data_IF_136045678246
#
_entry.id   IF_136045678246
#
_cell.length_a   1.000
_cell.length_b   1.000
_cell.length_c   1.000
_cell.angle_alpha   90.00
_cell.angle_beta   90.00
_cell.angle_gamma   90.00
#
_symmetry.space_group_name_H-M   'P 1'
#
loop_
_entity.id
_entity.type
_entity.pdbx_description
1 polymer ?
#
# COMPACT_ATOMS: atom_id res chain seq x y z
N UNK A 1 16.30 -45.21 9.10
CA UNK A 1 15.89 -44.08 8.03
C UNK A 1 15.01 -43.00 7.97
N UNK A 2 13.85 -43.48 8.64
CA UNK A 2 12.74 -42.18 8.95
C UNK A 2 13.22 -40.47 9.21
N UNK A 3 13.97 -40.35 10.06
CA UNK A 3 14.74 -39.15 10.72
C UNK A 3 15.05 -38.28 8.70
N UNK A 4 16.10 -39.33 8.08
CA UNK A 4 16.66 -38.25 7.25
C UNK A 4 15.43 -38.51 5.92
N UNK A 5 14.23 -38.78 6.04
CA UNK A 5 13.24 -38.98 5.03
C UNK A 5 12.32 -37.80 5.65
N UNK A 6 12.15 -37.36 6.38
CA UNK A 6 11.53 -36.37 7.16
C UNK A 6 12.33 -35.12 7.15
N UNK A 7 13.41 -34.73 7.27
CA UNK A 7 14.29 -33.93 6.54
C UNK A 7 14.57 -33.78 4.96
N UNK A 8 14.19 -34.68 4.34
CA UNK A 8 14.43 -34.55 3.20
C UNK A 8 12.95 -34.03 2.48
N UNK A 9 11.69 -34.29 2.97
CA UNK A 9 10.44 -33.92 2.82
C UNK A 9 10.33 -32.70 3.36
N UNK A 10 10.75 -32.25 4.17
CA UNK A 10 11.17 -30.47 4.86
C UNK A 10 11.69 -29.80 4.05
N UNK A 11 12.18 -30.10 3.25
CA UNK A 11 13.32 -29.29 2.07
C UNK A 11 12.80 -29.71 1.00
N UNK A 12 11.82 -30.69 0.44
CA UNK A 12 10.90 -31.33 -0.68
C UNK A 12 10.21 -29.97 -0.77
N UNK A 13 9.30 -29.85 0.64
CA UNK A 13 7.95 -28.72 0.95
C UNK A 13 8.27 -27.74 0.74
N UNK A 14 9.99 -26.88 1.04
CA UNK A 14 10.47 -25.66 1.14
C UNK A 14 10.35 -25.22 -0.40
N UNK A 15 11.45 -26.13 -1.01
CA UNK A 15 11.24 -26.16 -2.71
C UNK A 15 10.06 -26.02 -3.13
N UNK A 16 8.75 -26.95 -3.18
CA UNK A 16 7.77 -26.62 -3.51
C UNK A 16 6.57 -25.35 -3.50
N UNK A 17 7.03 -25.09 -1.95
CA UNK A 17 6.68 -23.58 -1.73
C UNK A 17 7.59 -22.67 -2.54
N UNK A 18 8.57 -22.49 -2.46
CA UNK A 18 9.18 -21.74 -3.40
C UNK A 18 8.84 -21.56 -4.59
N UNK A 19 8.70 -22.89 -5.99
CA UNK A 19 8.44 -22.96 -7.16
C UNK A 19 6.87 -22.25 -6.68
N UNK A 20 5.93 -23.20 -6.25
CA UNK A 20 4.31 -22.64 -5.99
C UNK A 20 4.40 -21.22 -5.89
N UNK A 21 5.11 -20.10 -5.33
CA UNK A 21 5.57 -19.57 -4.62
C UNK A 21 5.64 -18.30 -5.85
N UNK A 22 6.85 -18.72 -6.67
CA UNK A 22 7.06 -18.44 -8.50
C UNK A 22 6.28 -18.35 -9.38
N UNK A 23 5.56 -19.31 -9.65
CA UNK A 23 4.53 -19.97 -10.30
C UNK A 23 3.00 -19.37 -9.64
N UNK A 24 2.57 -19.05 -8.71
CA UNK A 24 1.54 -18.32 -8.41
C UNK A 24 1.84 -16.95 -8.75
N UNK A 25 3.32 -16.02 -8.69
CA UNK A 25 3.85 -15.30 -8.79
C UNK A 25 3.72 -14.61 -10.22
N UNK A 26 4.00 -15.33 -11.28
CA UNK A 26 4.22 -15.60 -12.74
C UNK A 26 2.61 -15.53 -13.25
N UNK A 27 2.10 -16.14 -12.83
CA UNK A 27 0.29 -16.17 -13.34
C UNK A 27 -0.16 -15.12 -12.84
N UNK A 28 -0.06 -14.95 -11.45
CA UNK A 28 -0.92 -13.78 -11.25
C UNK A 28 -0.08 -12.00 -11.95
N UNK A 29 1.09 -11.98 -12.64
CA UNK A 29 0.92 -11.01 -13.53
C UNK A 29 0.20 -10.61 -14.47
N UNK A 30 -0.43 -11.42 -15.33
CA UNK A 30 -1.04 -11.22 -16.73
C UNK A 30 -2.32 -10.87 -15.88
N UNK A 31 -2.89 -11.56 -14.61
CA UNK A 31 -4.05 -11.08 -14.10
C UNK A 31 -4.18 -9.75 -13.37
N UNK A 32 -3.09 -9.44 -12.38
CA UNK A 32 -2.68 -8.12 -12.01
C UNK A 32 -2.37 -6.66 -13.21
N UNK A 33 -1.86 -7.08 -14.57
CA UNK A 33 -1.89 -6.61 -15.14
C UNK A 33 -3.50 -6.01 -16.08
N UNK A 34 -4.01 -7.08 -15.90
CA UNK A 34 -5.55 -7.08 -16.43
C UNK A 34 -6.60 -6.32 -15.40
N UNK A 35 -6.26 -6.58 -14.55
CA UNK A 35 -7.09 -5.96 -12.99
C UNK A 35 -6.24 -4.67 -13.45
N UNK A 36 -5.01 -3.99 -13.33
CA UNK A 36 -4.56 -2.47 -13.61
C UNK A 36 -5.12 -2.23 -14.95
N UNK A 37 -5.16 -2.78 -15.99
CA UNK A 37 -6.10 -2.53 -16.85
C UNK A 37 -7.51 -1.94 -16.65
N UNK A 38 -8.34 -2.48 -16.37
CA UNK A 38 -9.70 -2.12 -15.95
C UNK A 38 -9.93 -1.17 -15.04
N UNK A 39 -8.82 -1.00 -13.99
CA UNK A 39 -8.92 0.07 -13.33
C UNK A 39 -8.23 1.15 -13.72
N UNK A 40 -7.58 1.29 -14.98
CA UNK A 40 -7.19 2.51 -15.67
C UNK A 40 -8.17 2.87 -16.22
N UNK A 41 -9.07 1.86 -17.32
CA UNK A 41 -9.90 2.37 -18.22
C UNK A 41 -11.37 2.94 -17.04
N UNK A 42 -11.57 2.92 -16.02
CA UNK A 42 -12.27 2.75 -15.03
C UNK A 42 -12.53 4.47 -14.78
N UNK A 43 -11.32 5.51 -14.86
CA UNK A 43 -10.54 6.80 -14.53
C UNK A 43 -9.90 6.93 -16.08
N UNK A 44 -9.79 6.64 -16.75
CA UNK A 44 -9.20 7.21 -18.52
C UNK A 44 -9.97 8.15 -18.66
N UNK A 45 -9.56 9.51 -19.12
CA UNK A 45 -10.27 10.80 -20.08
C UNK A 45 -11.15 11.58 -18.60
N UNK A 46 -11.70 10.97 -17.47
CA UNK A 46 -12.56 10.93 -16.50
C UNK A 46 -11.70 12.00 -15.15
N UNK A 47 -10.46 11.17 -15.09
CA UNK A 47 -9.46 11.74 -13.43
C UNK A 47 -8.26 11.84 -13.70
N UNK A 48 -7.75 13.22 -13.45
CA UNK A 48 -6.26 13.35 -13.13
C UNK A 48 -5.37 12.06 -12.50
N UNK A 49 -4.23 11.62 -13.15
CA UNK A 49 -3.54 10.51 -12.37
C UNK A 49 -2.59 11.17 -12.05
N UNK A 50 -2.50 10.26 -10.58
CA UNK A 50 -0.89 10.55 -9.80
C UNK A 50 -0.21 9.31 -10.53
N UNK A 51 0.98 10.31 -10.40
CA UNK A 51 2.05 8.82 -10.82
C UNK A 51 2.23 7.35 -9.96
N UNK A 52 2.24 7.46 -8.72
CA UNK A 52 2.38 7.01 -8.03
C UNK A 52 1.39 5.74 -7.63
N UNK A 53 0.10 5.82 -8.31
CA UNK A 53 -0.77 5.48 -8.67
C UNK A 53 -0.95 4.38 -10.05
N UNK A 54 -0.49 5.00 -10.63
CA UNK A 54 -0.65 4.72 -12.51
C UNK A 54 0.14 3.36 -12.37
N UNK A 55 1.63 3.26 -11.43
CA UNK A 55 2.56 2.00 -12.25
C UNK A 55 2.37 1.28 -11.02
N UNK A 56 1.87 1.23 -9.67
CA UNK A 56 1.42 0.42 -8.56
C UNK A 56 0.58 -0.66 -8.34
N UNK A 57 1.85 -2.29 -8.09
CA UNK A 57 1.01 -3.12 -7.91
C UNK A 57 0.04 -3.32 -6.96
N UNK A 58 -0.82 -4.05 -7.83
CA UNK A 58 -2.29 -4.13 -7.61
C UNK A 58 -2.11 -5.26 -6.42
N UNK A 59 -2.31 -5.67 -4.58
CA UNK A 59 -1.62 -6.43 -3.85
C UNK A 59 -3.39 -7.27 -3.55
N UNK A 60 -4.16 -6.58 -4.04
CA UNK A 60 -5.33 -6.80 -2.88
C UNK A 60 -5.60 -6.80 -1.20
N UNK A 61 -4.84 -7.94 -0.59
CA UNK A 61 -4.55 -7.61 0.76
C UNK A 61 -3.50 -6.85 1.52
N UNK A 62 -3.55 -5.76 1.21
CA UNK A 62 -2.78 -4.42 2.02
C UNK A 62 -2.81 -4.62 3.80
N UNK A 63 -3.48 -5.07 3.90
CA UNK A 63 -3.31 -5.55 5.96
C UNK A 63 -2.93 -6.82 5.81
N UNK A 64 -2.60 -7.60 5.00
CA UNK A 64 -2.55 -9.28 5.43
C UNK A 64 -3.10 -9.83 6.37
N UNK A 65 -4.47 -9.80 5.67
CA UNK A 65 -5.39 -10.50 6.53
C UNK A 65 -4.95 -11.89 7.06
N UNK A 66 -4.34 -12.84 6.48
CA UNK A 66 -3.88 -13.89 6.73
C UNK A 66 -2.45 -14.14 8.01
N UNK A 67 -2.47 -12.82 8.56
CA UNK A 67 -1.85 -12.86 9.64
C UNK A 67 -2.63 -12.25 10.86
N UNK A 68 -3.87 -11.90 10.85
CA UNK A 68 -4.66 -11.09 11.42
C UNK A 68 -5.87 -11.91 11.53
N UNK A 69 -5.89 -12.91 12.12
CA UNK A 69 -6.90 -13.55 12.41
C UNK A 69 -8.08 -13.02 13.45
N UNK A 70 -8.09 -12.31 14.55
CA UNK A 70 -8.64 -11.21 14.81
C UNK A 70 -9.31 -10.04 13.94
N UNK A 71 -8.85 -9.78 12.61
CA UNK A 71 -10.11 -9.28 11.86
C UNK A 71 -10.72 -10.24 10.88
N UNK A 72 -9.34 -11.33 10.53
CA UNK A 72 -10.61 -12.49 9.98
C UNK A 72 -11.72 -12.75 10.66
N UNK A 73 -12.04 -13.15 12.04
CA UNK A 73 -12.86 -13.63 12.60
C UNK A 73 -14.35 -12.53 12.23
N UNK A 74 -14.15 -11.32 11.71
CA UNK A 74 -15.02 -10.32 11.87
C UNK A 74 -15.88 -10.51 10.55
N UNK A 75 -15.66 -11.23 9.48
CA UNK A 75 -15.52 -11.27 8.18
C UNK A 75 -16.65 -12.58 8.26
N UNK A 76 -17.72 -12.93 8.17
CA UNK A 76 -18.25 -14.45 7.50
C UNK A 76 -17.41 -15.35 6.85
N UNK A 77 -17.38 -16.76 7.44
CA UNK A 77 -15.93 -17.76 6.95
C UNK A 77 -16.44 -17.87 5.27
N UNK A 78 -17.52 -17.64 4.62
CA UNK A 78 -18.49 -18.33 3.37
C UNK A 78 -17.95 -17.06 2.29
N UNK A 79 -18.02 -15.54 2.70
CA UNK A 79 -17.18 -14.79 2.26
C UNK A 79 -15.53 -14.18 1.65
N UNK A 80 -15.15 -14.44 0.50
CA UNK A 80 -14.16 -14.37 0.19
C UNK A 80 -13.71 -12.49 0.16
N UNK A 81 -12.14 -12.60 0.66
CA UNK A 81 -11.67 -11.30 0.62
C UNK A 81 -11.25 -11.10 -0.58
N UNK A 82 -11.23 -10.44 -1.05
CA UNK A 82 -11.45 -9.39 -2.74
C UNK A 82 -10.14 -8.36 -2.39
N UNK A 83 -10.05 -7.56 -1.80
CA UNK A 83 -9.82 -6.54 -1.57
C UNK A 83 -9.63 -5.87 0.10
N UNK A 84 -8.63 -5.77 1.02
CA UNK A 84 -8.66 -4.48 2.05
C UNK A 84 -7.06 -4.05 2.26
N UNK A 85 -7.69 -3.07 3.06
CA UNK A 85 -6.77 -1.83 3.35
C UNK A 85 -7.37 -1.05 4.33
N UNK A 86 -6.17 -0.12 5.16
CA UNK A 86 -6.73 0.73 5.77
C UNK A 86 -6.77 2.07 5.62
N UNK A 87 -7.94 2.83 5.69
CA UNK A 87 -8.61 3.95 5.08
C UNK A 87 -8.43 5.04 6.03
N UNK A 88 -9.23 6.18 5.94
CA UNK A 88 -9.82 7.23 6.61
C UNK A 88 -10.95 7.44 5.89
N UNK A 89 -11.86 7.58 7.44
CA UNK A 89 -13.63 7.36 7.35
C UNK A 89 -14.03 9.04 7.33
N UNK A 90 -14.74 9.39 7.20
CA UNK A 90 -15.26 11.15 7.57
C UNK A 90 -15.95 10.99 8.08
N UNK A 91 -16.23 12.33 9.36
CA UNK A 91 -17.78 12.10 10.31
C UNK A 91 -18.33 13.26 9.50
N UNK A 92 -19.40 13.30 10.44
CA UNK A 92 -20.33 14.88 10.37
C UNK A 92 -19.96 16.11 10.38
N UNK A 93 -18.46 16.07 11.36
CA UNK A 93 -17.84 17.19 11.50
C UNK A 93 -16.72 16.77 10.63
N UNK A 94 -16.28 16.53 10.04
CA UNK A 94 -15.44 16.02 8.55
C UNK A 94 -13.86 15.84 9.29
N UNK A 95 -13.84 15.24 10.64
CA UNK A 95 -13.31 14.85 11.42
C UNK A 95 -12.69 13.05 10.87
N UNK A 96 -11.45 12.79 10.58
CA UNK A 96 -10.80 11.50 9.98
C UNK A 96 -10.96 10.81 11.31
N UNK A 97 -11.31 9.67 10.34
CA UNK A 97 -11.84 8.38 11.64
C UNK A 97 -11.02 6.90 10.68
N UNK A 98 -9.91 6.62 11.07
CA UNK A 98 -8.94 5.72 11.04
C UNK A 98 -9.91 4.25 10.76
N UNK A 99 -10.28 3.39 9.94
CA UNK A 99 -10.84 2.13 9.42
C UNK A 99 -10.20 0.94 8.73
N UNK A 100 -10.33 0.06 8.90
CA UNK A 100 -9.78 -1.50 8.38
C UNK A 100 -11.19 -1.45 7.47
N UNK A 101 -10.75 -1.36 6.22
CA UNK A 101 -11.95 -1.63 4.87
C UNK A 101 -11.47 -3.20 3.99
N UNK A 102 -12.60 -3.66 4.84
CA UNK A 102 -12.34 -5.04 3.89
C UNK A 102 -13.35 -5.34 2.72
N UNK A 103 -13.15 -5.78 1.69
CA UNK A 103 -14.15 -6.26 0.42
C UNK A 103 -14.02 -7.15 -0.02
N UNK A 104 -15.17 -7.56 0.29
CA UNK A 104 -15.50 -9.49 0.07
C UNK A 104 -16.16 -9.30 -1.66
N UNK A 105 -16.55 -10.64 -2.08
CA UNK A 105 -17.65 -10.84 -2.92
C UNK A 105 -19.06 -10.67 -2.33
N UNK A 106 -19.42 -10.32 -1.54
CA UNK A 106 -21.22 -10.00 -0.98
C UNK A 106 -21.21 -8.86 -0.26
N UNK A 107 -20.03 -8.53 0.95
CA UNK A 107 -20.44 -6.80 1.08
C UNK A 107 -19.12 -6.20 1.28
N UNK A 108 -18.88 -4.84 1.89
CA UNK A 108 -18.03 -3.95 2.43
C UNK A 108 -17.81 -4.01 3.84
N UNK A 109 -17.29 -3.88 4.65
CA UNK A 109 -16.98 -4.04 5.85
C UNK A 109 -16.01 -2.72 6.27
N UNK A 110 -16.44 -2.04 7.23
CA UNK A 110 -15.64 -1.10 7.60
C UNK A 110 -15.13 -0.95 9.51
N UNK A 111 -14.16 -1.21 9.55
CA UNK A 111 -13.84 -1.77 11.13
C UNK A 111 -13.15 -0.97 11.45
N UNK A 112 -13.28 -0.55 12.68
CA UNK A 112 -12.87 0.08 13.58
C UNK A 112 -12.33 -0.23 14.96
N UNK A 113 -10.99 0.54 15.35
CA UNK A 113 -10.09 -0.41 16.39
C UNK A 113 -10.25 0.55 17.74
N UNK A 114 -10.79 -0.16 19.09
CA UNK A 114 -11.06 0.33 20.24
C UNK A 114 -9.90 -0.22 21.13
N UNK A 115 -9.75 0.80 21.81
CA UNK A 115 -8.85 0.48 23.11
C UNK A 115 -9.99 0.03 24.53
N UNK A 116 -9.88 -1.10 24.90
CA UNK A 116 -10.93 -0.90 25.88
C UNK A 116 -10.11 -1.65 27.24
N UNK A 117 -10.10 -0.96 28.52
CA UNK A 117 -9.72 -0.78 30.00
C UNK A 117 -9.75 -2.78 30.01
N UNK A 118 -8.88 -3.42 30.52
CA UNK A 118 -8.72 -4.77 30.94
C UNK A 118 -9.39 -4.44 32.30
N UNK A 119 -10.41 -4.33 32.98
CA UNK A 119 -11.22 -4.50 34.08
C UNK A 119 -12.46 -4.92 34.14
N UNK A 120 -13.21 -5.06 32.75
CA UNK A 120 -14.54 -5.49 32.87
C UNK A 120 -14.60 -6.70 31.92
N UNK A 121 -13.23 -7.41 31.39
CA UNK A 121 -13.73 -8.70 30.94
C UNK A 121 -13.41 -9.79 32.14
N UNK A 122 -14.70 -10.52 31.57
CA UNK A 122 -15.54 -11.99 32.24
C UNK A 122 -14.11 -12.89 32.08
N UNK A 123 -12.97 -12.85 32.23
CA UNK A 123 -12.11 -13.77 31.25
C UNK A 123 -10.86 -14.01 32.34
N UNK A 124 -10.61 -15.16 33.10
CA UNK A 124 -8.92 -15.47 33.55
C UNK A 124 -8.54 -14.51 34.69
N UNK A 125 -9.06 -15.10 36.18
CA UNK A 125 -8.48 -14.93 37.32
C UNK A 125 -7.02 -14.71 37.89
N UNK A 126 -6.68 -13.49 37.26
CA UNK A 126 -4.84 -13.34 37.44
C UNK A 126 -4.76 -12.80 39.43
N UNK A 127 -4.51 -13.14 40.15
CA UNK A 127 -4.25 -12.40 41.40
C UNK A 127 -2.90 -12.55 41.04
N UNK A 128 -3.06 -11.29 40.97
CA UNK A 128 -1.62 -10.42 41.14
C UNK A 128 -1.19 -10.17 42.63
N UNK A 129 -0.42 -10.77 42.86
CA UNK A 129 0.30 -10.92 44.81
C UNK A 129 1.06 -9.55 44.72
N UNK A 130 0.88 -8.43 45.17
CA UNK A 130 1.27 -7.17 45.60
C UNK A 130 1.19 -5.94 44.51
N UNK A 131 1.24 -5.04 45.29
CA UNK A 131 2.00 -3.81 44.22
C UNK A 131 1.54 -3.20 42.86
N UNK A 132 0.52 -2.38 42.63
CA UNK A 132 -0.36 -2.14 41.75
C UNK A 132 -1.03 -2.39 40.63
N UNK A 133 -2.77 -2.27 40.84
CA UNK A 133 -2.95 -2.36 39.46
C UNK A 133 -2.80 -1.84 38.29
N UNK A 134 -1.80 -2.35 37.08
CA UNK A 134 -1.66 -2.23 36.19
C UNK A 134 -3.36 -2.15 35.17
N UNK A 135 -3.68 -0.93 34.84
CA UNK A 135 -5.09 -1.12 33.75
C UNK A 135 -4.09 -0.98 32.58
N UNK A 136 -4.55 -2.59 32.30
CA UNK A 136 -3.98 -2.85 30.43
C UNK A 136 -5.07 -2.37 29.95
N UNK A 137 -4.79 -1.88 28.78
CA UNK A 137 -5.51 -1.58 28.07
C UNK A 137 -5.62 -2.89 26.48
N UNK A 138 -6.79 -3.55 26.04
CA UNK A 138 -6.67 -4.32 24.86
C UNK A 138 -7.49 -4.09 23.70
N UNK A 139 -6.58 -4.17 22.51
CA UNK A 139 -7.06 -3.93 21.14
C UNK A 139 -8.51 -4.89 20.86
N UNK A 140 -9.88 -3.72 20.48
CA UNK A 140 -11.25 -4.69 19.95
C UNK A 140 -11.03 -4.19 18.86
N UNK A 141 -11.66 -4.83 17.89
CA UNK A 141 -11.71 -4.69 16.41
C UNK A 141 -13.33 -4.66 16.01
N UNK A 142 -13.75 -3.77 16.08
CA UNK A 142 -15.57 -3.51 15.53
C UNK A 142 -15.96 -3.20 14.39
N UNK A 143 -16.77 -4.46 13.61
CA UNK A 143 -17.26 -3.86 12.62
C UNK A 143 -18.17 -2.98 12.94
N UNK A 144 -18.08 -1.64 12.18
CA UNK A 144 -18.84 -0.21 13.04
C UNK A 144 -20.20 -0.05 11.29
N UNK A 145 -19.53 -0.85 10.61
CA UNK A 145 -20.54 -0.94 9.17
C UNK A 145 -20.29 -1.98 8.19
N UNK A 146 -21.95 -2.78 7.91
CA UNK A 146 -21.48 -3.76 6.55
C UNK A 146 -22.48 -3.15 5.46
N UNK A 147 -21.86 -3.01 4.06
CA UNK A 147 -22.75 -2.60 3.51
C UNK A 147 -22.76 -3.70 2.33
N UNK A 148 -23.96 -4.63 2.05
CA UNK A 148 -24.11 -5.32 0.61
C UNK A 148 -23.57 -5.09 -0.78
N UNK A 149 -23.21 -5.61 -1.23
CA UNK A 149 -23.34 -4.98 -2.74
C UNK A 149 -23.84 -4.60 -3.53
N UNK A 150 -25.09 -5.33 -3.49
CA UNK A 150 -26.15 -4.84 -3.88
C UNK A 150 -26.56 -3.46 -3.56
N UNK A 151 -26.68 -3.55 -2.69
CA UNK A 151 -27.24 -1.97 -1.78
C UNK A 151 -26.64 -0.52 -2.23
N UNK A 152 -25.27 -0.78 -3.02
CA UNK A 152 -24.32 0.47 -3.46
C UNK A 152 -25.21 0.95 -4.55
N UNK A 153 -25.44 1.93 -4.81
CA UNK A 153 -25.93 2.94 -5.83
C UNK A 153 -25.20 3.65 -6.68
N UNK A 154 -24.12 4.24 -6.09
CA UNK A 154 -22.99 4.60 -7.23
C UNK A 154 -21.65 5.05 -6.33
N UNK A 155 -20.29 5.21 -6.65
CA UNK A 155 -19.15 6.35 -6.67
C UNK A 155 -19.12 6.79 -7.04
N UNK A 156 -18.64 8.31 -6.30
CA UNK A 156 -18.56 9.69 -6.65
C UNK A 156 -16.96 10.04 -6.53
N UNK A 157 -16.16 10.37 -7.30
CA UNK A 157 -14.98 11.00 -7.26
C UNK A 157 -14.57 12.52 -7.66
N UNK A 158 -13.89 13.01 -7.14
CA UNK A 158 -13.17 14.24 -7.90
C UNK A 158 -12.79 14.04 -9.48
N UNK A 159 -12.20 15.66 -9.90
CA UNK A 159 -11.64 15.04 -11.30
C UNK A 159 -10.19 15.31 -11.48
N UNK A 160 -9.58 15.51 -9.96
CA UNK A 160 -7.98 15.70 -9.65
C UNK A 160 -7.45 14.25 -9.38
N UNK A 161 -5.98 14.66 -8.98
CA UNK A 161 -5.45 13.28 -8.70
C UNK A 161 -5.49 12.90 -7.10
N UNK A 162 -6.37 13.15 -6.27
CA UNK A 162 -6.73 13.06 -5.16
C UNK A 162 -7.06 11.44 -4.35
N UNK A 163 -7.15 11.28 -3.38
CA UNK A 163 -7.14 10.24 -3.04
C UNK A 163 -8.66 10.01 -2.24
N UNK A 164 -9.99 10.76 -2.31
CA UNK A 164 -11.24 10.74 -1.70
C UNK A 164 -12.03 9.93 -2.76
N UNK A 165 -13.31 9.55 -2.25
CA UNK A 165 -14.55 9.24 -2.69
C UNK A 165 -15.61 8.62 -1.90
N UNK A 166 -16.71 8.94 -2.59
CA UNK A 166 -18.05 9.06 -1.65
C UNK A 166 -18.94 7.71 -2.36
N UNK A 167 -18.56 6.69 -1.29
CA UNK A 167 -19.52 5.48 -1.49
C UNK A 167 -21.02 5.77 -1.05
N UNK A 168 -21.97 5.95 -2.28
CA UNK A 168 -23.74 5.58 -1.52
C UNK A 168 -24.56 4.46 -1.61
N UNK A 169 -25.40 4.94 -1.33
CA UNK A 169 -26.14 3.62 -0.75
C UNK A 169 -27.42 3.80 -0.78
N UNK A 170 -28.50 2.20 -1.28
CA UNK A 170 -29.93 2.88 -1.27
C UNK A 170 -30.74 2.93 -0.12
N UNK A 171 -30.97 3.83 0.00
CA UNK A 171 -32.15 4.35 1.22
C UNK A 171 -31.49 4.26 3.12
N UNK A 172 -30.03 4.90 2.88
CA UNK A 172 -29.15 4.90 3.56
C UNK A 172 -28.12 5.85 3.19
N UNK A 173 -27.13 6.41 4.08
CA UNK A 173 -26.18 7.37 4.48
C UNK A 173 -24.88 7.41 3.38
N UNK A 174 -24.16 8.21 2.81
CA UNK A 174 -22.89 7.62 2.38
C UNK A 174 -21.63 7.80 2.89
N UNK A 175 -20.79 6.94 2.88
CA UNK A 175 -19.42 7.18 3.47
C UNK A 175 -18.42 8.23 2.32
N UNK A 176 -18.20 9.26 3.12
CA UNK A 176 -16.54 9.80 2.49
C UNK A 176 -15.53 8.78 3.33
N UNK A 177 -14.87 8.52 2.22
CA UNK A 177 -13.34 7.99 2.27
C UNK A 177 -12.38 8.62 1.94
N UNK A 178 -11.24 8.09 2.17
CA UNK A 178 -9.95 8.65 1.82
C UNK A 178 -8.97 7.52 2.09
N UNK A 179 -8.36 6.96 0.94
CA UNK A 179 -8.12 5.42 0.45
C UNK A 179 -6.56 5.91 -1.04
N UNK A 180 -5.38 5.14 -0.09
CA UNK A 180 -4.29 5.87 -1.33
C UNK A 180 -4.73 4.23 -2.42
N UNK A 181 -5.13 3.38 -2.39
CA UNK A 181 -5.41 2.44 -2.88
C UNK A 181 -6.74 2.22 -3.76
N UNK A 182 -7.09 3.60 -3.97
CA UNK A 182 -8.56 4.11 -4.33
C UNK A 182 -8.52 3.48 -5.66
N UNK A 183 -7.95 3.48 -6.60
CA UNK A 183 -8.46 3.03 -8.07
C UNK A 183 -8.41 1.65 -7.75
N UNK A 184 -7.89 1.12 -7.46
CA UNK A 184 -7.72 -0.44 -7.53
C UNK A 184 -9.13 -1.40 -6.51
N UNK A 185 -9.74 -0.86 -5.59
CA UNK A 185 -10.45 -0.61 -4.39
C UNK A 185 -11.98 -0.72 -5.21
N UNK A 186 -12.08 0.88 -5.98
CA UNK A 186 -13.32 1.11 -6.67
C UNK A 186 -13.61 -0.26 -7.99
N UNK A 187 -11.73 -0.77 -8.68
CA UNK A 187 -11.98 -1.68 -9.80
C UNK A 187 -13.06 -2.63 -9.27
N UNK A 188 -12.42 -2.99 -8.33
CA UNK A 188 -12.57 -4.72 -7.07
C UNK A 188 -14.09 -4.53 -6.58
N UNK A 189 -14.83 -2.96 -6.54
CA UNK A 189 -15.81 -2.89 -5.90
C UNK A 189 -16.69 -3.28 -7.20
N UNK A 190 -16.72 -2.43 -8.18
CA UNK A 190 -17.35 -2.56 -9.49
C UNK A 190 -17.35 -4.01 -9.87
N UNK A 191 -16.06 -4.76 -10.21
CA UNK A 191 -16.24 -5.74 -10.77
C UNK A 191 -17.03 -7.25 -9.72
N UNK A 192 -16.84 -6.49 -8.17
CA UNK A 192 -18.09 -7.70 -7.30
C UNK A 192 -19.11 -7.23 -7.43
N UNK A 193 -19.79 -5.85 -7.70
CA UNK A 193 -21.01 -5.72 -7.82
C UNK A 193 -21.53 -5.90 -9.24
N UNK A 194 -20.95 -5.98 -10.52
CA UNK A 194 -21.31 -6.63 -11.73
C UNK A 194 -21.89 -7.88 -11.83
N UNK A 195 -20.73 -9.04 -10.50
CA UNK A 195 -20.59 -10.26 -10.63
C UNK A 195 -21.77 -10.60 -9.94
N UNK A 196 -22.68 -9.56 -8.48
CA UNK A 196 -23.54 -9.76 -7.94
C UNK A 196 -24.49 -9.46 -8.44
N UNK A 197 -24.88 -8.15 -9.20
CA UNK A 197 -26.01 -7.76 -9.51
C UNK A 197 -26.65 -8.13 -11.30
N UNK A 198 -25.38 -8.61 -11.55
CA UNK A 198 -25.92 -8.37 -13.10
C UNK A 198 -25.56 -6.67 -14.04
N UNK A 199 -25.30 -5.74 -13.10
CA UNK A 199 -25.55 -4.90 -13.61
C UNK A 199 -24.25 -3.37 -13.21
N UNK A 200 -23.91 -2.72 -14.33
CA UNK A 200 -22.32 -2.04 -14.05
C UNK A 200 -22.52 -1.12 -13.55
N UNK A 201 -21.67 -0.78 -12.04
CA UNK A 201 -21.74 0.25 -11.16
C UNK A 201 -21.49 1.31 -11.65
N UNK A 202 -22.44 2.40 -11.55
CA UNK A 202 -22.55 4.17 -12.02
C UNK A 202 -21.20 4.58 -10.82
N UNK A 203 -20.08 5.10 -11.73
CA UNK A 203 -19.32 5.94 -11.00
C UNK A 203 -18.97 7.55 -11.98
N UNK A 204 -19.55 8.61 -11.33
CA UNK A 204 -19.36 9.88 -11.40
C UNK A 204 -18.36 10.15 -10.98
N UNK A 205 -17.87 11.55 -11.52
CA UNK A 205 -16.62 12.27 -11.66
C UNK A 205 -17.41 14.10 -11.98
N UNK A 206 -16.69 14.56 -10.49
CA UNK A 206 -17.24 16.46 -10.71
C UNK A 206 -16.21 17.16 -9.57
N UNK A 207 -16.70 18.30 -9.52
CA UNK A 207 -15.65 18.99 -8.64
C UNK A 207 -16.34 19.55 -7.54
N UNK A 208 -17.26 18.94 -7.50
CA UNK A 208 -18.08 19.04 -5.58
C UNK A 208 -19.24 17.85 -5.64
N UNK A 209 -19.67 18.00 -4.41
CA UNK A 209 -20.74 16.60 -4.17
C UNK A 209 -21.16 16.83 -2.73
N UNK A 210 -22.54 17.07 -2.37
CA UNK A 210 -23.51 17.22 -1.40
C UNK A 210 -24.02 15.99 -1.12
N UNK A 211 -24.20 15.05 0.13
CA UNK A 211 -24.02 14.29 0.16
C UNK A 211 -24.94 13.71 1.78
N UNK A 212 -25.71 13.08 2.12
CA UNK A 212 -26.34 12.60 3.26
C UNK A 212 -25.42 12.13 4.12
N UNK A 213 -25.47 12.72 5.01
CA UNK A 213 -24.58 11.53 6.32
C UNK A 213 -25.11 10.83 7.66
N UNK A 214 -24.69 9.69 8.10
CA UNK A 214 -25.63 8.94 9.04
C UNK A 214 -26.46 10.08 10.20
N UNK A 215 -27.79 9.46 10.53
CA UNK A 215 -28.64 10.48 11.55
C UNK A 215 -28.31 9.87 12.94
N UNK A 216 -28.02 10.51 13.78
CA UNK A 216 -27.74 10.69 14.96
C UNK A 216 -28.71 11.45 16.18
N UNK A 217 -29.74 10.69 16.44
CA UNK A 217 -30.85 10.97 17.60
C UNK A 217 -31.96 11.40 16.09
N UNK A 218 -33.00 12.31 16.79
CA UNK A 218 -34.55 12.14 16.34
C UNK A 218 -34.26 13.15 15.39
N UNK A 219 -33.76 14.53 15.79
CA UNK A 219 -33.42 15.62 14.81
C UNK A 219 -32.18 15.87 13.96
N UNK A 220 -31.50 14.55 14.19
CA UNK A 220 -30.08 14.66 13.06
C UNK A 220 -29.59 14.35 11.89
N UNK A 221 -30.67 14.42 10.91
CA UNK A 221 -30.83 14.06 9.54
C UNK A 221 -29.87 15.69 8.73
N UNK A 222 -29.02 15.19 7.73
CA UNK A 222 -28.23 16.44 7.35
C UNK A 222 -27.80 16.05 6.23
N UNK A 223 -26.96 16.82 5.23
CA UNK A 223 -26.19 16.88 4.29
C UNK A 223 -25.00 17.47 4.65
N UNK A 224 -23.95 17.23 3.89
CA UNK A 224 -22.84 18.21 3.80
C UNK A 224 -22.56 17.78 2.29
N UNK A 225 -21.64 18.99 2.09
CA UNK A 225 -21.09 19.30 1.10
C UNK A 225 -19.35 19.19 1.02
N UNK A 226 -19.19 18.72 -0.13
CA UNK A 226 -17.89 18.20 -0.56
C UNK A 226 -17.48 19.25 -2.03
N UNK A 227 -16.45 19.79 -1.81
CA UNK A 227 -15.85 21.26 -2.80
C UNK A 227 -14.09 20.27 -2.97
N UNK A 228 -14.10 20.19 -4.47
CA UNK A 228 -12.60 20.09 -5.02
C UNK A 228 -12.07 21.16 -5.57
N UNK A 229 -11.16 21.99 -5.30
CA UNK A 229 -10.54 22.55 -6.27
C UNK A 229 -8.82 22.32 -6.47
N UNK A 230 -8.89 22.95 -7.96
CA UNK A 230 -7.37 22.67 -7.91
C UNK A 230 -6.29 23.62 -7.79
N UNK A 231 -5.31 23.80 -7.62
CA UNK A 231 -4.34 24.38 -6.83
C UNK A 231 -3.69 25.78 -7.91
N UNK A 232 -3.29 24.95 -9.46
CA UNK A 232 -3.41 26.58 -10.24
C UNK A 232 -4.26 27.07 -10.75
N UNK A 233 -5.52 26.77 -10.25
CA UNK A 233 -6.40 27.40 -10.58
C UNK A 233 -7.05 28.79 -8.95
N UNK A 234 -6.58 28.23 -7.50
CA UNK A 234 -6.71 28.96 -6.54
C UNK A 234 -5.37 29.68 -6.57
N UNK A 235 -4.27 29.98 -7.02
CA UNK A 235 -3.01 30.22 -7.15
C UNK A 235 -3.76 31.58 -8.16
N UNK A 236 -4.08 31.58 -8.47
CA UNK A 236 -4.93 32.66 -9.80
C UNK A 236 -5.59 33.87 -8.97
N UNK A 237 -6.48 33.20 -7.86
CA UNK A 237 -7.28 33.24 -6.86
C UNK A 237 -6.93 34.12 -5.33
N UNK A 238 -5.47 34.11 -5.87
CA UNK A 238 -4.46 34.84 -4.24
C UNK A 238 -4.70 34.27 -2.95
N UNK A 239 -4.89 32.75 -3.13
CA UNK A 239 -5.00 32.23 -1.72
C UNK A 239 -3.92 30.70 -1.10
N UNK A 240 -3.19 31.32 -0.68
CA UNK A 240 -2.26 30.42 0.44
C UNK A 240 -1.27 29.38 -1.12
N UNK A 241 -0.28 29.82 -0.63
CA UNK A 241 0.60 28.80 -0.95
C UNK A 241 0.66 27.14 -0.61
N UNK A 242 0.80 26.17 -1.20
CA UNK A 242 0.56 25.12 -0.67
C UNK A 242 1.88 24.99 0.31
N UNK A 243 1.36 24.92 1.86
CA UNK A 243 2.47 24.52 2.30
C UNK A 243 3.44 22.77 3.07
N UNK A 244 3.90 22.32 1.71
CA UNK A 244 4.36 21.09 1.66
C UNK A 244 5.10 20.91 3.27
N UNK A 245 5.84 21.91 4.01
CA UNK A 245 6.30 21.60 5.27
C UNK A 245 5.90 21.47 6.42
N UNK A 246 4.60 21.65 6.32
CA UNK A 246 3.85 21.20 7.55
C UNK A 246 3.25 19.57 8.12
N UNK A 247 4.61 19.28 8.02
CA UNK A 247 4.76 17.73 8.58
C UNK A 247 4.71 17.24 10.29
N UNK A 248 3.73 17.98 10.83
CA UNK A 248 3.64 18.02 12.33
C UNK A 248 3.72 16.64 12.93
N UNK A 249 3.35 15.49 12.08
CA UNK A 249 3.50 13.96 12.47
C UNK A 249 4.15 12.92 11.92
N UNK A 250 4.83 12.30 11.76
CA UNK A 250 5.96 11.22 11.35
C UNK A 250 4.41 9.66 10.62
N UNK A 251 3.53 9.87 11.55
CA UNK A 251 2.16 9.47 10.97
C UNK A 251 1.41 9.64 9.69
N UNK A 252 1.65 11.08 9.24
CA UNK A 252 0.55 11.43 7.80
C UNK A 252 1.36 11.13 7.19
N UNK A 253 1.20 10.76 5.81
CA UNK A 253 1.44 10.65 4.48
C UNK A 253 1.73 11.78 4.05
N UNK A 254 2.46 11.87 2.93
CA UNK A 254 2.74 13.11 2.21
C UNK A 254 1.38 13.29 1.23
N UNK A 255 0.21 14.80 1.83
CA UNK A 255 -0.80 14.89 1.34
C UNK A 255 -0.44 15.78 0.10
N UNK A 256 -0.60 15.14 -1.16
CA UNK A 256 -0.84 15.69 -2.57
C UNK A 256 -1.92 16.94 -2.30
N UNK A 257 -2.62 17.51 -1.34
CA UNK A 257 -3.53 18.47 -1.07
C UNK A 257 -4.07 18.69 0.10
N UNK A 258 -4.58 20.08 0.29
CA UNK A 258 -5.13 20.28 1.90
C UNK A 258 -6.68 20.37 1.92
N UNK A 259 -7.03 20.90 3.13
CA UNK A 259 -8.28 20.04 3.28
C UNK A 259 -8.66 21.31 4.51
N UNK A 260 -9.32 22.33 3.73
CA UNK A 260 -9.96 23.34 4.55
C UNK A 260 -11.84 23.26 5.08
N UNK A 261 -12.26 23.29 5.82
CA UNK A 261 -13.58 23.12 6.45
C UNK A 261 -14.06 24.47 6.77
N UNK A 262 -15.15 24.79 6.36
CA UNK A 262 -16.87 25.79 6.67
C UNK A 262 -17.69 25.44 6.96
N UNK A 263 -18.47 25.25 8.33
CA UNK A 263 -19.38 24.59 8.35
C UNK A 263 -20.00 23.76 7.87
N UNK A 264 -20.49 23.58 7.01
CA UNK A 264 -21.27 22.18 6.42
C UNK A 264 -20.44 21.80 5.05
N UNK A 265 -19.62 22.45 4.96
CA UNK A 265 -18.40 22.06 3.72
C UNK A 265 -17.09 21.87 4.20
N UNK A 266 -16.87 20.63 3.03
CA UNK A 266 -15.00 20.82 3.11
C UNK A 266 -15.05 20.89 2.12
N UNK A 267 -13.63 21.54 1.44
CA UNK A 267 -13.21 21.60 0.48
C UNK A 267 -11.46 21.45 0.60
N UNK A 268 -11.33 20.43 -0.43
CA UNK A 268 -9.83 19.84 -0.60
C UNK A 268 -9.21 20.29 -1.89
N UNK A 269 -8.36 21.33 -1.40
CA UNK A 269 -7.31 21.89 -2.34
C UNK A 269 -6.16 20.67 -3.09
N UNK A 270 -5.91 20.60 -4.10
CA UNK A 270 -5.67 19.32 -4.87
C UNK A 270 -4.92 19.93 -5.61
N UNK A 271 -3.35 19.64 -5.68
CA UNK A 271 -2.37 19.92 -7.05
C UNK A 271 -2.29 19.46 -7.66
N UNK A 272 -1.94 19.64 -8.61
CA UNK A 272 -1.84 19.40 -10.55
C UNK A 272 -1.08 17.41 -10.71
N UNK A 273 -1.97 16.81 -11.41
CA UNK A 273 -1.73 15.37 -11.79
C UNK A 273 -1.27 15.51 -12.96
N UNK A 274 -0.92 14.30 -13.29
CA UNK A 274 -0.47 13.88 -15.01
C UNK A 274 -1.97 13.37 -15.24
N UNK A 275 -2.13 14.53 -17.07
CA UNK A 275 -3.01 14.43 -17.64
C UNK A 275 -4.35 12.91 -17.53
N UNK A 276 -5.74 13.53 -18.11
CA UNK A 276 -6.63 12.53 -17.62
C UNK A 276 -6.49 11.44 -18.55
N UNK A 277 -6.03 11.54 -19.47
CA UNK A 277 -5.46 10.52 -20.47
C UNK A 277 -4.31 9.75 -20.28
N UNK A 278 -3.49 10.08 -18.90
CA UNK A 278 -2.53 9.20 -18.85
C UNK A 278 -2.37 7.20 -18.45
N UNK A 279 -2.34 6.80 -18.88
CA UNK A 279 -2.06 5.21 -19.12
C UNK A 279 -0.40 4.74 -18.41
N UNK A 280 -0.60 3.42 -17.62
CA UNK A 280 0.45 2.71 -16.95
C UNK A 280 1.59 2.97 -18.35
N UNK A 281 3.06 2.46 -17.88
CA UNK A 281 3.78 2.50 -18.59
C UNK A 281 4.35 0.97 -19.36
N UNK A 282 3.39 1.01 -20.62
CA UNK A 282 3.44 -0.06 -20.99
C UNK A 282 4.88 -1.14 -21.17
N UNK A 283 6.15 -0.54 -21.34
CA UNK A 283 7.28 -0.74 -21.51
C UNK A 283 8.19 -2.05 -20.45
N UNK A 284 7.61 -1.87 -18.95
CA UNK A 284 7.80 -2.82 -18.54
C UNK A 284 6.49 -4.18 -18.05
N UNK A 285 5.72 -4.42 -18.91
CA UNK A 285 4.80 -5.15 -19.21
C UNK A 285 5.17 -6.43 -19.99
N UNK A 286 5.96 -6.50 -20.88
CA UNK A 286 6.54 -7.43 -21.66
C UNK A 286 7.86 -8.29 -21.40
N UNK A 287 8.39 -7.55 -20.23
CA UNK A 287 9.73 -8.38 -20.05
C UNK A 287 9.20 -9.75 -18.67
N UNK A 288 9.13 -10.63 -18.50
CA UNK A 288 9.60 -11.55 -17.46
C UNK A 288 10.75 -11.47 -17.49
N UNK A 289 11.00 -11.44 -15.94
CA UNK A 289 12.51 -11.78 -16.00
C UNK A 289 13.23 -12.23 -15.84
N UNK A 290 14.07 -13.19 -17.01
CA UNK A 290 14.50 -14.68 -17.28
C UNK A 290 15.64 -13.77 -17.14
N UNK A 291 16.61 -14.69 -16.54
CA UNK A 291 17.63 -15.10 -16.12
C UNK A 291 18.78 -14.80 -17.88
N UNK A 292 18.72 -13.65 -17.93
CA UNK A 292 19.49 -13.09 -18.94
C UNK A 292 20.98 -13.87 -18.76
N UNK A 293 21.35 -15.29 -19.34
CA UNK A 293 22.86 -15.35 -19.36
C UNK A 293 23.26 -15.47 -20.65
N UNK A 294 24.06 -14.06 -21.01
CA UNK A 294 24.98 -13.55 -22.13
C UNK A 294 25.43 -14.60 -22.48
N UNK A 295 25.00 -15.39 -23.64
CA UNK A 295 25.98 -16.33 -24.44
C UNK A 295 26.62 -14.95 -25.52
N UNK A 296 27.90 -14.91 -25.04
CA UNK A 296 28.94 -14.50 -25.98
C UNK A 296 29.49 -15.56 -26.82
N UNK A 297 28.81 -15.33 -27.87
CA UNK A 297 29.85 -16.06 -28.94
C UNK A 297 30.11 -15.79 -29.77
N UNK A 298 30.76 -14.73 -30.48
CA UNK A 298 32.07 -14.69 -31.40
C UNK A 298 32.16 -14.65 -32.84
N UNK A 299 32.99 -14.05 -33.07
CA UNK A 299 33.60 -13.70 -34.75
C UNK A 299 33.05 -12.22 -35.33
N UNK A 300 33.94 -11.72 -36.01
CA UNK A 300 35.29 -11.40 -36.75
C UNK A 300 35.42 -10.14 -36.81
N UNK A 301 36.97 -9.63 -36.80
CA UNK A 301 37.91 -10.50 -37.56
C UNK A 301 39.18 -10.06 -36.99
N UNK A 302 40.53 -10.44 -37.72
CA UNK A 302 41.76 -9.57 -37.92
C UNK A 302 42.57 -9.93 -36.39
N UNK A 303 44.36 -10.61 -37.06
CA UNK A 303 44.96 -10.59 -35.99
C UNK A 303 46.54 -10.09 -36.48
N UNK A 304 47.38 -10.36 -35.92
CA UNK A 304 48.93 -10.35 -35.75
C UNK A 304 49.73 -11.24 -34.81
N UNK A 305 50.29 -12.08 -35.29
CA UNK A 305 51.39 -12.73 -34.22
C UNK A 305 52.49 -12.23 -34.02
N UNK A 306 52.82 -12.29 -32.35
CA UNK A 306 54.11 -12.44 -31.67
C UNK A 306 53.99 -13.69 -30.79
N UNK A 307 55.12 -14.28 -30.17
CA UNK A 307 56.27 -14.99 -29.33
C UNK A 307 55.84 -14.52 -27.97
N UNK A 308 55.83 -15.95 -26.96
CA UNK A 308 56.05 -15.88 -25.47
C UNK A 308 57.32 -15.67 -24.73
N UNK A 309 57.17 -14.88 -23.91
CA UNK A 309 58.75 -14.91 -22.79
C UNK A 309 58.37 -15.78 -21.65
N UNK A 310 58.90 -16.00 -20.91
CA UNK A 310 58.90 -17.13 -19.71
C UNK A 310 57.87 -16.69 -18.78
N UNK A 311 57.33 -17.17 -17.51
CA UNK A 311 56.05 -17.51 -16.56
C UNK A 311 57.27 -17.38 -15.57
N UNK A 312 57.08 -16.04 -15.13
CA UNK A 312 57.52 -15.68 -13.79
C UNK A 312 56.14 -16.02 -12.19
N UNK A 313 56.51 -16.63 -11.34
CA UNK A 313 55.39 -16.70 -10.60
C UNK A 313 54.50 -15.55 -10.17
N UNK A 314 53.22 -15.91 -9.98
CA UNK A 314 52.49 -14.55 -9.70
C UNK A 314 52.92 -13.81 -8.60
N UNK A 315 53.19 -12.54 -8.50
CA UNK A 315 53.06 -11.48 -7.51
C UNK A 315 51.52 -11.35 -6.81
N UNK A 316 51.52 -11.52 -5.66
CA UNK A 316 49.97 -11.60 -4.81
C UNK A 316 49.28 -10.59 -5.56
N UNK A 317 48.20 -11.08 -6.51
CA UNK A 317 47.48 -9.25 -6.63
C UNK A 317 46.74 -9.00 -5.52
N UNK A 318 47.24 -7.34 -5.50
CA UNK A 318 46.12 -7.07 -4.40
C UNK A 318 44.62 -6.75 -5.17
N UNK A 319 43.98 -7.58 -4.40
CA UNK A 319 42.13 -8.07 -4.73
C UNK A 319 41.79 -6.45 -5.63
N UNK A 320 41.07 -6.26 -6.41
CA UNK A 320 40.64 -5.36 -6.96
C UNK A 320 39.27 -5.99 -6.23
N UNK A 321 38.89 -5.03 -4.80
CA UNK A 321 37.67 -4.99 -4.55
C UNK A 321 36.47 -4.77 -4.91
N UNK A 322 35.35 -5.43 -5.62
CA UNK A 322 34.48 -4.91 -6.37
C UNK A 322 33.66 -3.74 -5.67
N UNK A 323 33.07 -2.71 -6.77
CA UNK A 323 32.91 -1.34 -6.13
C UNK A 323 32.10 -1.69 -5.21
N UNK A 324 31.65 -1.17 -3.73
CA UNK A 324 30.78 -1.54 -2.90
C UNK A 324 29.55 -0.92 -3.13
N UNK A 325 28.29 -0.97 -3.97
CA UNK A 325 27.47 0.14 -3.61
C UNK A 325 26.72 0.63 -2.75
N UNK A 326 26.64 2.06 -2.37
CA UNK A 326 26.24 2.62 -1.22
C UNK A 326 24.62 2.98 -1.53
N UNK A 327 24.06 3.27 -0.30
CA UNK A 327 22.77 3.26 0.16
C UNK A 327 22.78 5.13 0.88
N UNK A 328 21.51 5.61 0.46
CA UNK A 328 21.21 6.74 1.10
C UNK A 328 20.67 6.59 1.86
N UNK A 329 20.22 7.23 3.09
CA UNK A 329 18.84 6.96 3.70
C UNK A 329 18.17 8.02 3.79
N UNK A 330 16.69 7.36 3.59
CA UNK A 330 16.05 8.23 3.11
C UNK A 330 15.26 8.91 4.72
N UNK A 331 15.06 8.20 5.75
CA UNK A 331 14.53 8.11 6.98
C UNK A 331 15.46 7.37 7.98
N UNK A 332 15.13 8.23 9.48
CA UNK A 332 15.76 7.58 10.71
C UNK A 332 15.13 6.25 10.91
N UNK A 333 16.39 5.31 11.27
CA UNK A 333 15.76 4.00 12.05
C UNK A 333 16.68 3.39 13.08
N UNK A 334 15.86 3.18 13.61
CA UNK A 334 16.48 2.63 15.18
C UNK A 334 15.56 1.11 15.58
N UNK A 335 16.73 0.33 15.38
CA UNK A 335 16.79 -0.86 15.59
C UNK A 335 15.74 -1.51 17.00
N UNK A 336 14.94 -2.39 16.39
CA UNK A 336 13.70 -3.06 17.56
C UNK A 336 14.30 -4.89 18.01
N UNK A 337 15.79 -5.06 16.77
CA UNK A 337 16.16 -6.45 17.31
C UNK A 337 17.41 -6.65 17.26
N UNK A 338 18.55 -7.52 17.97
CA UNK A 338 19.89 -6.70 17.83
C UNK A 338 20.48 -7.56 16.07
N UNK A 339 19.52 -8.03 15.33
CA UNK A 339 20.11 -8.00 13.59
C UNK A 339 19.87 -6.94 13.23
N UNK A 340 19.27 -6.18 13.99
CA UNK A 340 18.50 -4.91 12.77
C UNK A 340 19.76 -3.08 12.74
N UNK A 341 20.21 -2.79 11.98
CA UNK A 341 21.16 -2.22 12.12
C UNK A 341 20.52 0.01 12.15
N UNK A 342 20.74 0.52 13.43
CA UNK A 342 20.83 1.48 13.58
C UNK A 342 20.60 2.50 12.68
N UNK A 343 20.51 3.90 12.17
CA UNK A 343 21.09 4.61 11.45
C UNK A 343 19.93 5.91 11.66
N UNK A 344 20.48 7.08 11.46
CA UNK A 344 19.64 8.71 11.01
C UNK A 344 19.42 8.47 9.81
N UNK A 345 18.79 9.95 8.98
CA UNK A 345 18.25 9.78 7.60
C UNK A 345 19.47 10.56 6.99
N UNK A 346 19.71 11.12 5.80
CA UNK A 346 20.35 11.43 5.27
C UNK A 346 22.36 11.56 5.22
N UNK A 347 22.33 9.95 5.68
CA UNK A 347 23.56 9.59 5.65
C UNK A 347 23.76 8.25 4.65
N UNK A 348 25.33 8.49 4.10
CA UNK A 348 25.41 7.28 3.39
C UNK A 348 25.82 5.72 3.89
N UNK A 349 25.01 4.59 4.00
CA UNK A 349 25.66 2.82 4.55
C UNK A 349 26.22 1.95 3.53
N UNK A 350 26.93 0.93 3.44
CA UNK A 350 27.94 0.58 2.77
C UNK A 350 26.80 -0.83 2.63
N UNK A 351 26.24 -1.31 1.29
CA UNK A 351 25.54 -2.19 1.12
C UNK A 351 26.48 -3.43 1.13
N UNK A 352 26.20 -4.80 1.49
CA UNK A 352 26.99 -5.31 1.79
C UNK A 352 25.79 -7.19 1.10
N UNK A 353 24.40 -6.96 1.46
CA UNK A 353 23.46 -8.04 0.51
C UNK A 353 22.46 -7.48 0.70
N UNK A 354 21.62 -7.42 -1.04
CA UNK A 354 20.27 -6.82 -1.10
C UNK A 354 19.72 -8.26 -1.87
N UNK A 355 19.71 -9.72 -1.63
CA UNK A 355 19.23 -10.90 -2.23
C UNK A 355 17.81 -10.69 -1.45
N UNK A 356 17.21 -10.49 -0.55
CA UNK A 356 16.24 -9.71 -0.14
C UNK A 356 14.75 -8.87 -0.49
N UNK A 357 13.92 -8.95 -0.61
CA UNK A 357 13.20 -7.70 -1.13
C UNK A 357 13.07 -6.76 -0.31
N UNK A 358 12.78 -7.15 0.67
CA UNK A 358 12.90 -5.81 2.35
C UNK A 358 12.80 -5.83 3.18
N UNK A 359 14.57 -6.37 3.40
CA UNK A 359 15.72 -6.41 4.46
C UNK A 359 16.96 -6.61 3.59
N UNK A 360 17.22 -5.60 3.20
CA UNK A 360 18.77 -5.48 3.28
C UNK A 360 19.90 -5.18 3.88
N UNK A 361 21.03 -5.91 3.71
CA UNK A 361 22.28 -6.24 4.78
C UNK A 361 22.76 -5.16 4.70
N UNK A 362 23.25 -3.87 5.52
CA UNK A 362 24.29 -2.53 4.98
C UNK A 362 25.03 -2.60 6.15
N UNK A 363 26.49 -1.97 6.18
CA UNK A 363 27.06 -1.19 6.88
C UNK A 363 26.96 0.31 7.29
N UNK A 364 27.28 0.45 8.78
CA UNK A 364 27.35 2.12 9.27
C UNK A 364 27.81 1.96 10.23
N UNK A 365 29.07 2.68 9.95
CA UNK A 365 30.31 3.19 11.56
C UNK A 365 31.16 1.66 11.58
N UNK A 366 30.91 0.71 10.90
CA UNK A 366 31.76 -0.47 10.96
C UNK A 366 30.61 -1.98 11.99
N UNK A 367 29.06 -1.43 11.84
CA UNK A 367 28.07 -2.45 12.55
C UNK A 367 27.61 -2.56 11.53
N UNK A 368 27.38 -4.16 11.25
CA UNK A 368 26.70 -4.67 9.83
C UNK A 368 24.72 -5.17 10.62
N UNK A 369 24.69 -5.07 9.86
CA UNK A 369 23.11 -5.50 10.19
C UNK A 369 22.18 -5.46 9.29
N UNK A 370 20.69 -5.77 9.07
CA UNK A 370 19.64 -5.47 8.09
C UNK A 370 19.22 -4.36 8.48
N UNK A 371 18.49 -3.44 7.32
CA UNK A 371 18.07 -2.32 7.29
C UNK A 371 16.64 -2.09 5.95
N UNK A 372 15.57 -1.83 6.66
CA UNK A 372 14.34 -1.61 5.90
C UNK A 372 14.98 -1.33 4.21
N UNK A 373 14.21 -2.45 3.20
CA UNK A 373 14.49 -1.48 1.72
C UNK A 373 14.27 -0.25 1.26
N UNK A 374 12.74 -0.42 2.21
CA UNK A 374 12.31 1.32 1.71
C UNK A 374 12.44 2.59 2.68
N UNK A 375 13.44 2.01 3.30
CA UNK A 375 14.75 3.16 4.17
C UNK A 375 15.70 4.09 3.35
N UNK A 376 16.06 3.58 2.30
CA UNK A 376 17.40 3.50 2.11
C UNK A 376 17.37 3.23 0.05
N UNK A 377 18.08 4.43 -0.15
CA UNK A 377 18.21 4.25 -1.76
C UNK A 377 19.73 4.39 -2.28
N UNK A 378 19.46 2.97 -3.31
CA UNK A 378 21.26 3.31 -4.35
C UNK A 378 21.68 3.99 -4.85
N UNK A 379 22.49 4.45 -4.10
CA UNK A 379 23.34 5.43 -4.56
C UNK A 379 24.78 4.96 -5.49
N UNK A 380 24.88 5.06 -6.58
CA UNK A 380 25.86 4.98 -7.68
C UNK A 380 27.48 5.58 -7.69
#
# INVERSE_FOLDING_TARGET
MHLLEDMRLRRFDNYARIIQKAMKRFCAVRVYQRQREQATDLLYDKKERNARSLDRDYLGDYCNLHLRPDLQKLVPRNEKNEFSSYLYKYDRRFRRQGRYLIVTNQAIYLIDEECVKVGNAKSGTVQSKGGRQQEGFMLRYIVKRRIPLETITEIKMSEYRDNFFLLCVSNDYASLLELSSKTECCSIISKNYMKKTNRTLNISFGQGFDYTVKKQKLSAGGTRSLKFLHAATNALLGTSHIDTNKLKKATDMPRNYDVKINGKTMTVMVSSGLPKNSRPNQANAERPQGLQFKSQNNLTKNGKSASCPPIKPPRPLASKQPKQKRLLTLYDFTARSADELSFPADVELLLVDNSDSTWWKAEYKGLVGVVPSNYVEIIN
#
